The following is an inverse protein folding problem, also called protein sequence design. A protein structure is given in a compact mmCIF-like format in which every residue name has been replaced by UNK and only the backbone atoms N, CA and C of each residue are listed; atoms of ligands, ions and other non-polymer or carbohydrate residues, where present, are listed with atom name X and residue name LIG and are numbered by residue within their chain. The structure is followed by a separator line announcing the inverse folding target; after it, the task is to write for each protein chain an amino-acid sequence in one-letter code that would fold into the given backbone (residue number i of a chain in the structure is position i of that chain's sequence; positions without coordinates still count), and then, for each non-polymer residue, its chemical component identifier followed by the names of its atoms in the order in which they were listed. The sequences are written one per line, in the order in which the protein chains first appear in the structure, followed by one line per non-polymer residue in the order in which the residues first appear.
data_IF_784825341449
#
_entry.id   IF_784825341449
#
_cell.length_a   1.000
_cell.length_b   1.000
_cell.length_c   1.000
_cell.angle_alpha   90.00
_cell.angle_beta   90.00
_cell.angle_gamma   90.00
#
_symmetry.space_group_name_H-M   'P 1'
#
loop_
_entity.id
_entity.type
_entity.pdbx_description
1 polymer ?
#
# COMPACT_ATOMS: atom_id res chain seq x y z
N UNK A 1 39.21 -2.22 44.97
CA UNK A 1 39.22 -0.88 44.06
C UNK A 1 38.13 -1.47 42.75
N UNK A 2 37.78 -0.55 42.11
CA UNK A 2 36.25 -0.69 41.56
C UNK A 2 36.27 -1.81 40.36
N UNK A 3 35.03 -2.42 40.33
CA UNK A 3 35.07 -3.07 39.26
C UNK A 3 34.22 -2.13 38.24
N UNK A 4 34.89 -2.30 37.24
CA UNK A 4 34.21 -1.37 36.00
C UNK A 4 33.31 -2.29 35.40
N UNK A 5 31.76 -1.59 34.95
CA UNK A 5 30.46 -2.87 34.72
C UNK A 5 30.81 -1.78 33.54
N UNK A 6 31.08 -2.38 32.24
CA UNK A 6 31.20 -1.97 30.68
C UNK A 6 29.88 -2.82 30.65
N UNK A 7 28.52 -1.69 30.54
CA UNK A 7 26.88 -1.80 30.29
C UNK A 7 26.80 -1.49 28.39
N UNK A 8 27.05 -2.72 27.53
CA UNK A 8 27.02 -2.65 26.22
C UNK A 8 25.36 -2.00 25.64
N UNK A 9 25.46 -0.82 24.65
CA UNK A 9 24.45 -0.73 24.63
C UNK A 9 24.08 -1.19 22.96
N UNK A 10 23.64 -2.17 23.42
CA UNK A 10 22.90 -2.29 21.65
C UNK A 10 22.15 -1.55 21.16
N UNK A 11 22.51 -0.50 20.48
CA UNK A 11 22.15 0.04 19.44
C UNK A 11 20.97 -1.06 18.51
N UNK A 12 19.54 -1.07 18.78
CA UNK A 12 19.03 -1.37 17.92
C UNK A 12 18.29 -0.44 16.85
N UNK A 13 19.44 -0.53 15.60
CA UNK A 13 19.20 0.16 14.59
C UNK A 13 18.28 -0.81 13.88
N UNK A 14 17.21 0.13 14.10
CA UNK A 14 15.91 -0.27 12.97
C UNK A 14 15.76 -0.40 11.56
N UNK A 15 15.66 -1.18 10.74
CA UNK A 15 15.83 -1.14 9.28
C UNK A 15 15.02 -0.18 8.56
N UNK A 16 15.47 0.73 8.62
CA UNK A 16 14.45 1.59 7.92
C UNK A 16 14.84 1.54 6.34
N UNK A 17 13.68 0.24 5.94
CA UNK A 17 13.67 0.04 4.57
C UNK A 17 13.62 1.19 3.80
N UNK A 18 14.44 1.21 2.81
CA UNK A 18 14.30 2.13 1.86
C UNK A 18 13.31 1.83 0.80
N UNK A 19 12.47 2.31 0.45
CA UNK A 19 11.94 2.03 -1.10
C UNK A 19 12.47 1.72 -2.19
N UNK A 20 11.54 1.32 -2.66
CA UNK A 20 12.52 0.56 -4.30
C UNK A 20 12.43 1.61 -5.39
N UNK A 21 14.15 1.61 -5.79
CA UNK A 21 13.84 3.05 -6.73
C UNK A 21 13.57 2.49 -8.15
N UNK A 22 12.34 3.01 -8.56
CA UNK A 22 12.12 2.76 -10.09
C UNK A 22 11.83 3.91 -10.74
N UNK A 23 12.41 3.95 -11.92
CA UNK A 23 12.02 5.70 -12.58
C UNK A 23 10.69 5.79 -12.50
N UNK A 24 10.16 7.36 -12.45
CA UNK A 24 9.08 7.21 -12.83
C UNK A 24 7.81 6.77 -11.35
N UNK A 25 7.81 6.06 -10.23
CA UNK A 25 7.63 5.72 -9.01
C UNK A 25 7.42 6.89 -7.98
N UNK A 26 6.61 7.71 -7.58
CA UNK A 26 6.16 8.65 -6.43
C UNK A 26 6.73 8.17 -5.05
N UNK A 27 5.57 7.12 -4.76
CA UNK A 27 5.36 6.96 -3.87
C UNK A 27 5.05 5.30 -3.78
N UNK A 28 4.77 4.74 -2.13
CA UNK A 28 4.97 3.07 -2.17
C UNK A 28 4.05 3.21 -1.46
N UNK A 29 3.25 1.78 -1.31
CA UNK A 29 2.42 1.72 -0.42
C UNK A 29 2.38 -0.21 -0.02
N UNK A 30 1.82 -0.32 1.03
CA UNK A 30 1.80 -1.66 1.52
C UNK A 30 0.39 -1.75 1.46
N UNK A 31 0.01 -3.48 0.87
CA UNK A 31 -1.63 -3.94 1.29
C UNK A 31 -1.23 -5.22 2.09
N UNK A 32 -1.90 -5.28 3.25
CA UNK A 32 -1.72 -5.93 4.08
C UNK A 32 -2.69 -7.08 4.18
N UNK A 33 -2.93 -8.60 4.03
CA UNK A 33 -4.33 -9.37 4.65
C UNK A 33 -4.15 -10.15 5.33
N UNK A 34 -5.03 -9.28 6.48
CA UNK A 34 -5.22 -9.89 7.89
C UNK A 34 -5.74 -11.64 7.88
N UNK A 35 -6.26 -11.92 6.56
CA UNK A 35 -6.75 -13.59 6.53
C UNK A 35 -6.95 -13.56 4.74
N UNK A 36 -7.18 -14.90 4.35
CA UNK A 36 -7.43 -15.21 3.19
C UNK A 36 -6.29 -14.92 1.94
N UNK A 37 -6.89 -15.14 0.24
CA UNK A 37 -6.25 -14.90 -0.49
C UNK A 37 -7.23 -14.06 -1.10
N UNK A 38 -6.68 -13.15 -1.78
CA UNK A 38 -7.33 -11.78 -2.39
C UNK A 38 -6.70 -11.17 -3.60
N UNK A 39 -7.76 -11.24 -4.70
CA UNK A 39 -7.12 -10.75 -5.90
C UNK A 39 -7.00 -8.82 -5.74
N UNK A 40 -5.75 -8.49 -5.80
CA UNK A 40 -5.82 -7.04 -5.76
C UNK A 40 -6.19 -6.31 -7.36
N UNK A 41 -6.49 -5.45 -7.73
CA UNK A 41 -6.83 -4.25 -9.02
C UNK A 41 -6.86 -3.15 -8.68
N UNK A 42 -5.45 -2.78 -9.16
CA UNK A 42 -5.35 -0.81 -9.46
C UNK A 42 -5.95 -0.37 -10.68
N UNK A 43 -6.43 0.42 -10.68
CA UNK A 43 -6.94 1.28 -11.55
C UNK A 43 -7.06 2.56 -11.42
N UNK A 44 -6.32 3.49 -12.74
CA UNK A 44 -6.56 4.85 -12.51
C UNK A 44 -7.89 5.18 -13.32
N UNK A 45 -8.52 6.42 -12.60
CA UNK A 45 -9.40 7.28 -13.02
C UNK A 45 -9.77 8.36 -13.31
N UNK A 46 -8.77 9.67 -13.23
CA UNK A 46 -8.62 10.61 -13.90
C UNK A 46 -7.25 10.60 -15.18
N UNK A 47 -6.74 10.87 -14.17
CA UNK A 47 -5.14 11.06 -15.57
C UNK A 47 -4.34 9.84 -15.72
N UNK A 48 -3.50 9.50 -16.28
CA UNK A 48 -2.53 8.34 -16.29
C UNK A 48 -1.53 8.61 -15.53
N UNK A 49 -1.90 7.09 -14.94
CA UNK A 49 -0.82 6.88 -13.77
C UNK A 49 -0.35 5.42 -13.97
N UNK A 50 1.17 4.83 -13.59
CA UNK A 50 1.07 3.99 -13.53
C UNK A 50 1.80 3.57 -12.40
N UNK A 51 1.41 1.67 -12.00
CA UNK A 51 1.43 0.63 -11.13
C UNK A 51 3.04 -0.13 -11.21
N UNK A 52 3.61 -0.25 -10.15
CA UNK A 52 4.91 -0.87 -10.37
C UNK A 52 4.97 -1.98 -8.98
N UNK A 53 5.37 -3.60 -9.15
CA UNK A 53 5.80 -4.11 -8.19
C UNK A 53 7.24 -3.55 -7.98
N UNK A 54 7.66 -4.13 -6.30
CA UNK A 54 9.20 -3.95 -5.78
C UNK A 54 10.20 -3.95 -6.42
N UNK A 55 10.14 -4.71 -7.56
CA UNK A 55 10.82 -5.40 -8.84
C UNK A 55 10.54 -4.57 -10.03
N UNK A 56 10.18 -3.40 -9.95
CA UNK A 56 9.97 -2.35 -10.94
C UNK A 56 9.43 -2.69 -12.60
N UNK A 57 8.39 -4.38 -12.12
CA UNK A 57 7.38 -4.56 -13.29
C UNK A 57 6.29 -3.67 -13.23
N UNK A 58 5.72 -3.26 -14.11
CA UNK A 58 4.15 -2.96 -14.12
C UNK A 58 3.14 -3.90 -13.96
N UNK A 59 2.36 -3.31 -13.03
CA UNK A 59 1.44 -4.26 -12.09
C UNK A 59 -0.07 -3.16 -12.52
N UNK A 60 -1.31 -4.09 -13.00
CA UNK A 60 -2.17 -3.79 -13.13
C UNK A 60 -3.37 -4.81 -11.68
N UNK A 61 -2.98 -5.86 -11.79
CA UNK A 61 -3.69 -7.24 -10.82
C UNK A 61 -2.73 -7.93 -9.89
N UNK A 62 -2.93 -8.52 -9.10
CA UNK A 62 -1.78 -9.61 -8.31
C UNK A 62 -2.68 -10.17 -7.63
N UNK A 63 -2.27 -11.16 -7.13
CA UNK A 63 -2.84 -12.60 -5.73
C UNK A 63 -1.75 -11.63 -4.32
N UNK A 64 -3.13 -11.48 -3.37
CA UNK A 64 -2.35 -11.41 -2.39
C UNK A 64 -2.54 -13.01 -1.08
N UNK A 65 -1.43 -13.43 -0.82
CA UNK A 65 -2.07 -14.41 -0.05
C UNK A 65 -2.38 -13.87 1.50
N UNK A 66 -2.57 -15.21 2.43
CA UNK A 66 -2.84 -14.91 4.01
C UNK A 66 -2.08 -14.43 4.53
N UNK A 67 -1.81 -13.33 5.61
CA UNK A 67 -1.10 -12.66 6.37
C UNK A 67 0.23 -12.66 5.65
N UNK A 68 0.46 -11.65 4.30
CA UNK A 68 1.21 -11.32 3.88
C UNK A 68 0.59 -9.88 3.27
N UNK A 69 2.05 -8.95 3.07
CA UNK A 69 2.32 -7.88 2.82
C UNK A 69 2.58 -7.79 0.86
N UNK A 70 2.17 -7.31 0.54
CA UNK A 70 2.03 -6.83 -1.25
C UNK A 70 2.64 -5.28 -1.15
N UNK A 71 3.86 -5.10 -1.61
CA UNK A 71 4.41 -3.81 -1.90
C UNK A 71 3.67 -3.03 -3.32
N UNK A 72 3.09 -2.08 -3.57
CA UNK A 72 3.12 -1.43 -4.69
C UNK A 72 3.20 -0.13 -5.09
N UNK A 73 4.24 0.39 -5.98
CA UNK A 73 4.45 2.10 -6.37
C UNK A 73 3.17 2.24 -7.09
N UNK A 74 2.94 3.71 -7.01
CA UNK A 74 2.23 4.51 -8.09
C UNK A 74 3.09 5.71 -8.62
N UNK A 75 3.43 5.93 -9.72
CA UNK A 75 3.62 7.26 -10.81
C UNK A 75 2.92 7.34 -11.46
N UNK A 76 3.25 8.70 -11.65
CA UNK A 76 2.46 9.89 -12.75
C UNK A 76 3.35 10.81 -13.16
N UNK A 77 3.07 11.60 -14.52
CA UNK A 77 3.78 12.72 -14.66
C UNK A 77 4.37 13.96 -14.35
N UNK A 78 5.61 14.32 -14.49
CA UNK A 78 6.23 15.66 -13.62
C UNK A 78 5.75 16.81 -13.56
N UNK A 79 4.78 16.88 -14.85
CA UNK A 79 3.91 17.87 -14.46
C UNK A 79 1.97 17.45 -14.61
N UNK A 80 2.45 16.34 -13.55
CA UNK A 80 0.78 16.23 -12.71
C UNK A 80 0.39 17.41 -12.14
N UNK A 81 -1.14 17.85 -12.13
CA UNK A 81 -1.59 19.20 -11.45
C UNK A 81 -1.98 18.79 -9.95
N UNK A 82 -1.71 17.20 -9.44
CA UNK A 82 -2.46 16.35 -8.77
C UNK A 82 -3.44 16.30 -8.47
N UNK A 83 -4.24 16.16 -9.70
CA UNK A 83 -6.22 15.77 -9.77
C UNK A 83 -5.42 14.23 -9.64
N UNK A 84 -5.06 13.89 -9.01
CA UNK A 84 -4.76 12.20 -9.33
C UNK A 84 -5.70 11.58 -8.08
N UNK A 85 -6.92 10.30 -9.04
CA UNK A 85 -7.71 10.16 -8.26
C UNK A 85 -7.18 8.17 -9.02
N UNK A 86 -7.31 7.33 -8.30
CA UNK A 86 -7.61 5.58 -8.09
C UNK A 86 -7.75 4.75 -7.68
N UNK A 87 -8.02 3.61 -7.96
CA UNK A 87 -8.24 2.58 -7.41
C UNK A 87 -7.69 1.58 -6.49
N UNK A 88 -7.36 0.96 -5.39
CA UNK A 88 -7.31 -0.26 -4.95
C UNK A 88 -8.50 -1.02 -4.49
N UNK A 89 -8.90 -2.44 -5.56
CA UNK A 89 -9.59 -3.41 -5.23
C UNK A 89 -9.12 -4.62 -4.89
N UNK A 90 -9.66 -4.94 -4.00
CA UNK A 90 -9.39 -6.80 -3.14
C UNK A 90 -10.64 -7.20 -2.87
N UNK A 91 -10.71 -8.25 -3.72
CA UNK A 91 -11.74 -9.41 -3.50
C UNK A 91 -11.23 -10.38 -2.99
N UNK A 92 -11.74 -10.89 -2.00
CA UNK A 92 -11.44 -12.59 -1.66
C UNK A 92 -13.17 -13.44 -2.04
N UNK A 93 -12.39 -14.28 -2.83
CA UNK A 93 -13.72 -14.78 -3.65
C UNK A 93 -14.09 -16.03 -2.74
N UNK A 94 -15.75 -16.15 -2.57
CA UNK A 94 -16.10 -16.93 -2.14
C UNK A 94 -17.14 -17.60 -2.96
N UNK A 95 -17.98 -19.22 -2.58
CA UNK A 95 -18.72 -19.81 -3.48
C UNK A 95 -19.91 -18.46 -3.49
N UNK A 96 -20.50 -18.28 -4.24
CA UNK A 96 -21.72 -18.05 -4.12
C UNK A 96 -21.30 -15.98 -4.30
N UNK A 97 -22.57 -15.72 -3.77
CA UNK A 97 -22.52 -14.51 -3.68
C UNK A 97 -22.26 -13.09 -2.05
N UNK A 98 -21.40 -14.24 -2.15
CA UNK A 98 -20.86 -14.02 -0.50
C UNK A 98 -19.14 -13.64 -0.46
N UNK A 99 -18.57 -13.07 -2.10
CA UNK A 99 -17.21 -12.71 -1.82
C UNK A 99 -17.23 -10.99 -0.97
N UNK A 100 -16.14 -10.84 -0.34
CA UNK A 100 -15.75 -10.19 0.47
C UNK A 100 -14.91 -9.06 -0.58
N UNK A 101 -15.10 -7.63 -0.44
CA UNK A 101 -14.87 -7.25 -1.34
C UNK A 101 -14.02 -5.52 -0.31
N UNK A 102 -12.69 -5.16 -0.66
CA UNK A 102 -12.55 -4.11 -0.24
C UNK A 102 -12.26 -2.97 -1.77
N UNK A 103 -12.83 -2.11 -1.13
CA UNK A 103 -12.53 -0.93 -2.77
C UNK A 103 -11.80 1.03 -1.83
N UNK A 104 -11.09 0.94 -2.21
CA UNK A 104 -9.93 2.28 -1.68
C UNK A 104 -10.13 3.14 -2.76
N UNK A 105 -11.01 4.10 -2.80
CA UNK A 105 -11.04 5.34 -3.48
C UNK A 105 -9.64 6.45 -3.04
N UNK A 106 -8.50 6.47 -3.76
CA UNK A 106 -7.48 7.36 -3.51
C UNK A 106 -6.98 8.16 -4.10
N UNK A 107 -7.08 9.37 -3.34
CA UNK A 107 -7.02 10.91 -3.74
C UNK A 107 -5.97 11.60 -3.54
N UNK A 108 -5.91 12.97 -3.76
CA UNK A 108 -5.17 13.64 -3.07
C UNK A 108 -5.43 15.00 -2.97
N UNK A 109 -5.67 16.07 -1.32
CA UNK A 109 -5.92 17.35 -1.55
C UNK A 109 -4.70 18.25 -1.69
N UNK A 110 -3.66 17.63 -2.24
CA UNK A 110 -2.20 18.43 -2.17
C UNK A 110 -1.36 17.27 -1.83
N UNK A 111 0.25 18.20 -2.09
CA UNK A 111 0.90 17.05 -2.06
C UNK A 111 1.54 16.50 -0.54
N UNK A 112 1.82 15.23 -0.66
CA UNK A 112 1.81 14.62 0.59
C UNK A 112 0.62 14.56 1.64
N UNK A 113 -0.46 14.89 1.17
CA UNK A 113 -1.93 14.75 1.64
C UNK A 113 -2.86 14.24 0.84
N UNK A 114 -3.24 12.89 1.27
CA UNK A 114 -4.16 11.87 0.77
C UNK A 114 -5.66 12.14 1.25
N UNK A 115 -6.42 11.64 0.42
CA UNK A 115 -7.48 11.81 0.93
C UNK A 115 -8.15 10.48 -0.11
N UNK A 116 -8.44 9.45 1.09
CA UNK A 116 -8.81 8.08 0.85
C UNK A 116 -10.26 7.49 1.42
N UNK A 117 -10.67 7.03 0.41
CA UNK A 117 -12.07 6.33 1.16
C UNK A 117 -11.68 4.76 0.85
N UNK A 118 -12.35 4.34 2.50
CA UNK A 118 -12.52 2.70 1.70
C UNK A 118 -13.85 2.28 1.92
N UNK A 119 -14.21 1.66 1.32
CA UNK A 119 -15.53 0.92 1.51
C UNK A 119 -15.44 -0.26 1.49
N UNK A 120 -16.04 -0.74 2.73
CA UNK A 120 -16.41 -2.32 2.90
C UNK A 120 -17.51 -3.19 2.90
N UNK A 121 -17.55 -4.12 2.27
CA UNK A 121 -18.56 -5.00 1.34
C UNK A 121 -18.80 -6.31 1.60
N UNK A 122 -19.91 -6.98 1.79
CA UNK A 122 -19.97 -8.32 2.59
C UNK A 122 -18.88 -8.73 4.17
N UNK A 123 -18.91 -7.35 5.04
CA UNK A 123 -18.41 -7.87 5.72
C UNK A 123 -16.89 -7.98 6.25
N UNK A 124 -16.33 -7.19 4.82
CA UNK A 124 -14.44 -7.48 4.88
C UNK A 124 -14.18 -5.82 5.87
N UNK A 125 -13.31 -5.78 6.24
CA UNK A 125 -12.57 -5.13 6.98
C UNK A 125 -11.39 -4.44 6.00
N UNK A 126 -11.53 -2.86 5.77
CA UNK A 126 -11.16 -2.42 5.03
C UNK A 126 -10.37 -1.24 5.82
N UNK A 127 -9.11 -1.00 6.10
CA UNK A 127 -8.67 -0.05 6.89
C UNK A 127 -7.41 0.63 5.96
N UNK A 128 -7.06 1.97 6.36
CA UNK A 128 -5.90 2.67 5.64
C UNK A 128 -5.13 3.48 6.66
N UNK A 129 -4.05 4.15 6.43
CA UNK A 129 -3.29 4.65 7.63
C UNK A 129 -1.89 5.47 6.61
N UNK A 130 -2.07 6.51 6.41
CA UNK A 130 -0.93 7.46 6.73
C UNK A 130 0.42 7.37 7.05
N UNK A 131 1.80 6.94 5.91
CA UNK A 131 2.89 6.31 6.69
C UNK A 131 3.60 8.10 5.66
N UNK A 132 4.11 9.10 6.40
CA UNK A 132 4.63 9.93 6.38
C UNK A 132 5.47 9.81 6.01
N UNK A 133 5.98 10.52 4.64
CA UNK A 133 6.85 10.62 3.66
C UNK A 133 7.32 9.28 2.88
N UNK A 134 6.42 8.28 3.15
CA UNK A 134 6.22 6.91 2.04
C UNK A 134 5.25 6.98 1.33
N UNK A 135 4.22 6.92 1.77
CA UNK A 135 2.71 6.34 0.81
C UNK A 135 1.48 5.97 2.18
N UNK A 136 0.92 5.05 1.77
CA UNK A 136 -0.02 4.63 2.76
C UNK A 136 0.19 3.13 2.97
N UNK A 137 -0.27 2.62 4.16
CA UNK A 137 -0.79 0.92 4.11
C UNK A 137 -1.73 0.93 4.38
N UNK A 138 -2.61 -0.11 3.80
CA UNK A 138 -3.86 -0.71 3.31
C UNK A 138 -3.75 -2.36 4.15
N UNK A 139 -4.66 -2.33 4.56
CA UNK A 139 -5.65 -3.62 5.31
C UNK A 139 -6.84 -3.93 4.93
N UNK A 140 -7.32 -5.33 4.35
CA UNK A 140 -7.71 -6.45 4.16
C UNK A 140 -8.21 -7.74 4.77
N UNK A 141 -9.39 -7.52 5.51
CA UNK A 141 -9.70 -9.18 5.92
C UNK A 141 -11.25 -9.30 5.94
#
# INVERSE_FOLDING_TARGET
MKKILVTLMLLFAGQINASPYCPGIHTWHNVTSKDGQWKLTLQSISQEGSFSDSLCNSIHSTELGPESVFIYGFGFPKDADFDIAYTLTAVKQAPSFESRACVFVITAKGPAQPDITALSYYGAVCEWTRIPGVGEDFVVG
#
